data_IF_253789064659
#
_entry.id   IF_253789064659
#
_cell.length_a   1.000
_cell.length_b   1.000
_cell.length_c   1.000
_cell.angle_alpha   90.00
_cell.angle_beta   90.00
_cell.angle_gamma   90.00
#
_symmetry.space_group_name_H-M   'P 1'
#
loop_
_entity.id
_entity.type
_entity.pdbx_description
1 polymer ?
#
# COMPACT_ATOMS: atom_id res chain seq x y z
N UNK A 1 23.44 -2.80 52.36
CA UNK A 1 23.74 -3.61 51.12
C UNK A 1 22.69 -3.18 49.98
N UNK A 2 22.92 -2.77 48.80
CA UNK A 2 22.16 -1.99 47.78
C UNK A 2 21.35 -3.18 46.97
N UNK A 3 19.99 -3.27 46.75
CA UNK A 3 19.13 -4.15 46.04
C UNK A 3 19.14 -4.06 44.78
N UNK A 4 20.13 -5.61 44.02
CA UNK A 4 20.17 -6.09 43.03
C UNK A 4 19.37 -6.38 42.21
N UNK A 5 17.73 -6.08 42.57
CA UNK A 5 16.83 -6.45 41.43
C UNK A 5 15.69 -5.11 41.03
N UNK A 6 15.93 -4.32 39.89
CA UNK A 6 14.84 -3.51 39.48
C UNK A 6 14.01 -3.51 39.09
N UNK A 7 13.45 -3.02 38.43
CA UNK A 7 11.75 -2.91 37.93
C UNK A 7 11.82 -4.02 36.38
N UNK A 8 11.55 -5.35 35.91
CA UNK A 8 11.89 -5.79 34.58
C UNK A 8 11.23 -4.84 33.88
N UNK A 9 12.36 -4.49 32.91
CA UNK A 9 12.45 -4.14 31.84
C UNK A 9 12.08 -4.37 30.42
N UNK A 10 12.03 -6.42 30.67
CA UNK A 10 11.42 -6.69 29.12
C UNK A 10 10.17 -6.87 29.59
N UNK A 11 9.22 -7.14 28.60
CA UNK A 11 7.26 -7.42 28.63
C UNK A 11 7.52 -9.06 28.71
N UNK A 12 6.84 -9.17 29.22
CA UNK A 12 6.61 -10.65 29.70
C UNK A 12 5.82 -11.40 28.06
N UNK A 13 6.61 -12.30 27.39
CA UNK A 13 5.93 -12.64 26.37
C UNK A 13 4.11 -13.47 26.20
N UNK A 14 3.65 -12.99 26.22
CA UNK A 14 2.21 -13.31 26.52
C UNK A 14 1.71 -14.65 25.67
N UNK A 15 1.32 -15.85 25.78
CA UNK A 15 1.28 -16.72 25.14
C UNK A 15 -0.17 -15.90 23.78
N UNK A 16 0.24 -16.23 22.64
CA UNK A 16 -0.72 -15.95 21.23
C UNK A 16 -1.25 -17.16 21.01
N UNK A 17 -2.64 -17.57 21.86
CA UNK A 17 -3.81 -18.58 21.24
C UNK A 17 -4.04 -17.97 19.75
N UNK A 18 -3.98 -18.62 18.82
CA UNK A 18 -4.28 -18.07 17.52
C UNK A 18 -5.65 -17.86 17.81
N UNK A 19 -6.44 -17.20 17.21
CA UNK A 19 -8.12 -16.67 17.07
C UNK A 19 -8.32 -16.99 16.09
N UNK A 20 -8.79 -18.07 15.26
CA UNK A 20 -9.00 -18.06 14.08
C UNK A 20 -10.21 -17.38 13.32
N UNK A 21 -10.02 -16.28 12.68
CA UNK A 21 -11.44 -15.83 12.12
C UNK A 21 -11.76 -16.14 11.02
N UNK A 22 -13.17 -15.92 10.71
CA UNK A 22 -13.78 -16.77 9.34
C UNK A 22 -12.73 -16.09 7.92
N UNK A 23 -12.89 -14.74 7.73
CA UNK A 23 -12.06 -14.34 6.58
C UNK A 23 -10.40 -14.67 6.52
N UNK A 24 -10.07 -15.23 7.72
CA UNK A 24 -8.37 -15.23 7.96
C UNK A 24 -7.87 -13.86 8.25
N UNK A 25 -8.65 -12.83 8.46
CA UNK A 25 -8.06 -11.37 8.57
C UNK A 25 -7.82 -11.29 10.14
N UNK A 26 -6.21 -11.16 10.50
CA UNK A 26 -5.58 -10.36 11.85
C UNK A 26 -5.61 -9.50 12.32
N UNK A 27 -6.78 -8.97 13.40
CA UNK A 27 -6.63 -7.52 13.94
C UNK A 27 -7.02 -6.24 12.52
N UNK A 28 -5.40 -5.83 12.19
CA UNK A 28 -5.31 -4.84 11.06
C UNK A 28 -4.87 -5.15 9.96
N UNK A 29 -4.15 -7.14 10.04
CA UNK A 29 -3.88 -7.17 8.96
C UNK A 29 -5.27 -7.76 8.21
N UNK A 30 -5.51 -7.32 6.91
CA UNK A 30 -6.60 -7.20 6.57
C UNK A 30 -6.04 -8.11 4.92
N UNK A 31 -6.36 -9.17 4.06
CA UNK A 31 -6.33 -9.46 3.13
C UNK A 31 -6.79 -8.66 2.34
N UNK A 32 -5.74 -7.82 1.79
CA UNK A 32 -6.05 -6.90 0.59
C UNK A 32 -4.88 -7.63 -0.69
N UNK A 33 -5.40 -7.36 -1.79
CA UNK A 33 -4.25 -7.50 -2.87
C UNK A 33 -3.34 -5.87 -3.17
N UNK A 34 -2.53 -6.50 -3.81
CA UNK A 34 -1.17 -5.04 -4.31
C UNK A 34 -2.05 -4.38 -5.18
N UNK A 35 -1.97 -3.17 -5.59
CA UNK A 35 -2.42 -2.22 -6.63
C UNK A 35 -2.18 -3.00 -8.15
N UNK A 36 -0.76 -3.38 -7.92
CA UNK A 36 -0.40 -4.39 -9.14
C UNK A 36 -0.93 -5.59 -9.48
N UNK A 37 -1.49 -6.58 -8.61
CA UNK A 37 -2.47 -6.98 -8.48
C UNK A 37 -3.81 -7.11 -9.15
N UNK A 38 -4.42 -5.84 -9.06
CA UNK A 38 -5.84 -5.22 -9.32
C UNK A 38 -5.86 -4.11 -10.34
N UNK A 39 -4.89 -3.74 -10.69
CA UNK A 39 -5.25 -2.41 -11.31
C UNK A 39 -4.51 -2.96 -12.95
N UNK A 40 -4.86 -2.11 -13.46
CA UNK A 40 -4.54 -2.04 -15.28
C UNK A 40 -4.24 -0.86 -15.58
N UNK A 41 -3.09 -0.38 -16.81
CA UNK A 41 -2.51 0.49 -17.28
C UNK A 41 -3.16 1.00 -17.99
N UNK A 42 -4.57 0.94 -18.70
CA UNK A 42 -5.64 1.83 -19.25
C UNK A 42 -7.02 2.09 -18.48
N UNK A 43 -6.89 1.99 -17.07
CA UNK A 43 -7.64 2.49 -16.04
C UNK A 43 -7.51 3.75 -16.11
N UNK A 44 -8.14 4.84 -15.74
CA UNK A 44 -7.81 6.17 -14.57
C UNK A 44 -9.46 6.27 -13.76
N UNK A 45 -8.93 6.75 -12.64
CA UNK A 45 -10.09 6.72 -11.63
C UNK A 45 -10.40 8.34 -11.58
N UNK A 46 -9.68 9.05 -12.49
CA UNK A 46 -9.82 10.45 -12.20
C UNK A 46 -10.41 10.69 -14.06
N UNK A 47 -11.56 11.30 -14.05
CA UNK A 47 -11.77 11.77 -15.18
C UNK A 47 -11.39 13.37 -15.38
N UNK A 48 -10.03 13.49 -16.16
CA UNK A 48 -9.03 14.47 -16.77
C UNK A 48 -9.07 13.98 -17.96
N UNK A 49 -9.58 15.64 -18.90
CA UNK A 49 -9.00 15.30 -20.27
C UNK A 49 -8.05 15.57 -20.87
N UNK A 50 -7.73 15.05 -22.03
CA UNK A 50 -6.64 14.91 -23.11
C UNK A 50 -5.65 16.27 -22.64
N UNK A 51 -4.42 16.20 -22.80
CA UNK A 51 -4.18 17.28 -22.87
C UNK A 51 -3.66 17.98 -23.80
N UNK A 52 -3.88 19.25 -24.02
CA UNK A 52 -4.04 20.18 -25.39
C UNK A 52 -2.78 19.77 -25.98
N UNK A 53 -2.65 20.19 -27.42
CA UNK A 53 -1.51 19.93 -27.90
C UNK A 53 -0.09 20.57 -27.61
N UNK A 54 1.07 20.60 -26.62
CA UNK A 54 2.13 21.10 -26.51
C UNK A 54 3.67 20.35 -26.86
N UNK A 55 4.58 21.39 -26.80
CA UNK A 55 5.79 21.20 -27.18
C UNK A 55 6.49 20.94 -25.83
N UNK A 56 6.98 19.97 -25.73
CA UNK A 56 8.19 18.80 -24.83
C UNK A 56 9.38 20.22 -24.31
N UNK A 57 9.46 20.05 -23.30
CA UNK A 57 10.36 21.33 -22.86
C UNK A 57 11.34 20.16 -22.37
N UNK A 58 11.51 19.30 -22.19
CA UNK A 58 12.19 17.89 -21.21
C UNK A 58 13.18 17.96 -22.48
N UNK A 59 13.21 17.96 -23.08
CA UNK A 59 14.95 17.54 -24.56
C UNK A 59 14.87 16.03 -24.27
N UNK A 60 16.00 15.88 -24.01
CA UNK A 60 16.97 14.81 -23.83
C UNK A 60 16.50 13.85 -22.42
N UNK A 61 16.23 14.72 -21.43
CA UNK A 61 15.16 14.37 -20.11
C UNK A 61 13.91 13.99 -20.21
N UNK A 62 13.56 13.58 -21.55
CA UNK A 62 12.01 12.90 -21.83
C UNK A 62 11.95 11.10 -21.33
N UNK A 63 10.68 11.08 -20.43
CA UNK A 63 10.54 9.52 -21.06
C UNK A 63 10.75 8.76 -22.16
N UNK A 64 11.36 7.80 -21.93
CA UNK A 64 11.18 6.74 -23.14
C UNK A 64 10.52 5.61 -22.77
N UNK A 65 9.92 5.24 -22.43
CA UNK A 65 9.43 4.31 -22.62
C UNK A 65 8.00 4.86 -20.86
N UNK A 66 7.28 3.65 -20.93
CA UNK A 66 5.75 3.81 -19.27
C UNK A 66 6.44 4.10 -18.28
N UNK A 67 5.52 4.79 -17.38
CA UNK A 67 6.04 4.50 -16.03
C UNK A 67 5.74 3.15 -15.11
N UNK A 68 5.15 2.36 -15.68
CA UNK A 68 4.44 0.87 -15.63
C UNK A 68 3.43 0.89 -13.86
N UNK A 69 2.85 2.49 -13.72
CA UNK A 69 1.86 2.19 -12.69
C UNK A 69 0.69 1.52 -13.00
N UNK A 70 -0.06 0.96 -12.50
CA UNK A 70 -1.53 0.36 -12.41
C UNK A 70 -2.16 1.68 -12.40
N UNK A 71 -3.49 1.81 -13.10
CA UNK A 71 -4.17 2.36 -12.96
C UNK A 71 -5.26 1.82 -12.42
N UNK A 72 -6.79 2.50 -11.52
CA UNK A 72 -7.91 2.13 -10.92
C UNK A 72 -8.68 3.13 -10.84
N UNK A 73 -10.32 2.52 -11.22
CA UNK A 73 -11.16 3.64 -11.51
C UNK A 73 -11.32 3.71 -9.22
N UNK A 74 -12.23 5.10 -9.67
CA UNK A 74 -12.74 5.85 -8.00
C UNK A 74 -12.99 4.59 -7.33
N UNK A 75 -14.02 3.79 -7.62
CA UNK A 75 -14.42 2.63 -6.81
C UNK A 75 -13.62 2.12 -6.24
N UNK A 76 -12.77 1.10 -6.96
CA UNK A 76 -11.62 0.49 -6.86
C UNK A 76 -10.31 1.09 -5.98
N UNK A 77 -10.16 2.70 -6.04
CA UNK A 77 -9.33 2.92 -4.93
C UNK A 77 -9.89 2.77 -3.79
N UNK A 78 -11.11 2.81 -3.05
CA UNK A 78 -12.10 3.30 -2.18
C UNK A 78 -12.28 2.12 -1.26
N UNK A 79 -12.48 1.10 -2.06
CA UNK A 79 -12.62 0.04 -1.08
C UNK A 79 -12.02 -0.92 0.04
#
# INVERSE_FOLDING_TARGET
MLNRQGRPTQGTVSAHEPHATFTGNRALQQIEPLIFEIGHPETTGVDIDAPAPFKSRLGAHARQGEIGLPGLSEPETMR
#
